data_IF_571556005888
#
_entry.id   IF_571556005888
#
_cell.length_a   1.000
_cell.length_b   1.000
_cell.length_c   1.000
_cell.angle_alpha   90.00
_cell.angle_beta   90.00
_cell.angle_gamma   90.00
#
_symmetry.space_group_name_H-M   'P 1'
#
loop_
_entity.id
_entity.type
_entity.pdbx_description
1 polymer ?
#
# COMPACT_ATOMS: atom_id res chain seq x y z
N UNK A 1 12.79 10.07 -9.00
CA UNK A 1 13.07 10.64 -7.74
C UNK A 1 13.26 9.37 -7.19
N UNK A 2 14.88 9.49 -6.23
CA UNK A 2 15.32 8.70 -5.38
C UNK A 2 14.75 9.22 -3.92
N UNK A 3 13.84 8.32 -3.29
CA UNK A 3 13.23 8.23 -2.32
C UNK A 3 14.51 7.99 -0.93
N UNK A 4 14.27 9.09 0.00
CA UNK A 4 15.82 9.07 0.98
C UNK A 4 15.06 8.84 2.16
N UNK A 5 15.29 7.37 3.06
CA UNK A 5 14.35 6.73 3.76
C UNK A 5 14.34 7.80 5.04
N UNK A 6 13.52 8.53 5.74
CA UNK A 6 13.26 9.00 7.08
C UNK A 6 13.08 8.27 8.09
N UNK A 7 13.75 8.76 9.23
CA UNK A 7 13.27 8.40 10.48
C UNK A 7 12.15 8.24 11.61
N UNK A 8 11.37 9.30 10.52
CA UNK A 8 10.03 9.79 11.25
C UNK A 8 8.96 9.42 10.37
N UNK A 9 8.89 8.34 9.52
CA UNK A 9 7.95 8.13 8.77
C UNK A 9 8.31 6.39 8.15
N UNK A 10 6.69 5.47 7.51
CA UNK A 10 6.97 4.23 7.36
C UNK A 10 6.14 4.10 5.68
N UNK A 11 6.61 3.44 5.05
CA UNK A 11 5.83 3.09 4.00
C UNK A 11 4.52 2.40 4.50
N UNK A 12 3.27 2.36 3.58
CA UNK A 12 2.57 1.55 3.61
C UNK A 12 1.84 1.37 2.09
N UNK A 13 1.80 0.11 2.20
CA UNK A 13 1.08 -0.39 0.85
C UNK A 13 -0.59 -0.59 1.21
N UNK A 14 -1.38 -0.25 -0.14
CA UNK A 14 -2.56 0.01 0.01
C UNK A 14 -3.18 -0.59 -1.68
N UNK A 15 -4.04 -1.71 -1.32
CA UNK A 15 -5.30 -2.09 -2.43
C UNK A 15 -5.73 -1.20 -2.89
N UNK A 16 -6.26 -0.92 -4.14
CA UNK A 16 -6.77 -0.07 -4.61
C UNK A 16 -8.28 -0.56 -5.81
N UNK A 17 -9.52 -0.35 -4.90
CA UNK A 17 -10.53 -1.14 -5.02
C UNK A 17 -10.54 -0.60 -6.65
N UNK A 18 -10.96 -1.68 -7.71
CA UNK A 18 -11.94 -1.44 -8.80
C UNK A 18 -12.95 -0.28 -9.19
N UNK A 19 -13.85 -1.08 -8.28
CA UNK A 19 -15.37 -0.21 -7.94
C UNK A 19 -15.38 0.96 -7.61
N UNK A 20 -13.80 1.35 -7.41
CA UNK A 20 -14.13 3.00 -6.95
C UNK A 20 -13.74 3.28 -5.31
N UNK A 21 -14.07 2.05 -4.58
CA UNK A 21 -13.83 2.13 -3.09
C UNK A 21 -12.83 2.68 -2.17
N UNK A 22 -12.97 2.66 -1.05
CA UNK A 22 -11.65 3.38 -0.29
C UNK A 22 -10.02 2.43 -0.32
N UNK A 23 -8.95 3.02 -0.55
CA UNK A 23 -8.23 2.37 -0.54
C UNK A 23 -8.25 1.36 0.57
N UNK A 24 -7.88 0.38 0.78
CA UNK A 24 -7.44 -0.56 1.71
C UNK A 24 -6.04 -0.94 2.09
N UNK A 25 -5.47 -0.64 3.22
CA UNK A 25 -4.28 -1.27 3.64
C UNK A 25 -3.90 -2.72 3.87
N UNK A 26 -2.94 -2.48 3.24
CA UNK A 26 -2.58 -4.30 3.17
C UNK A 26 -0.91 -4.47 4.05
N UNK A 27 -0.51 -2.95 4.95
CA UNK A 27 -0.01 -3.45 6.04
C UNK A 27 1.53 -2.25 5.72
N UNK A 28 2.30 -2.22 6.73
CA UNK A 28 3.68 -1.72 6.63
C UNK A 28 4.62 -2.31 5.60
N UNK A 29 5.08 -1.78 5.01
CA UNK A 29 6.63 -2.09 4.16
C UNK A 29 7.47 -2.04 4.85
N UNK A 30 8.48 -2.93 5.16
CA UNK A 30 9.52 -2.95 6.01
C UNK A 30 10.65 -2.37 5.20
N UNK A 31 11.83 -1.34 6.37
CA UNK A 31 12.72 -0.57 5.54
C UNK A 31 13.52 -1.25 4.78
N UNK A 32 13.64 -2.24 4.48
CA UNK A 32 14.36 -3.02 3.24
C UNK A 32 13.89 -4.58 3.77
N UNK A 33 14.54 -5.51 2.38
CA UNK A 33 14.17 -7.04 2.12
C UNK A 33 12.87 -7.46 1.51
N UNK A 34 12.12 -8.13 2.46
CA UNK A 34 11.07 -8.86 1.43
C UNK A 34 10.00 -8.90 1.92
N UNK A 35 8.24 -8.50 2.07
CA UNK A 35 7.65 -8.94 2.64
C UNK A 35 6.38 -9.62 2.30
N UNK A 36 6.37 -10.65 2.19
CA UNK A 36 5.79 -11.79 2.00
C UNK A 36 3.96 -11.82 3.11
N UNK A 37 2.68 -11.64 2.03
CA UNK A 37 1.58 -11.22 2.52
C UNK A 37 0.86 -12.60 2.42
N UNK A 38 0.22 -13.56 2.76
CA UNK A 38 -0.84 -14.66 2.94
C UNK A 38 -2.17 -14.06 2.12
N UNK A 39 -2.00 -14.34 1.13
CA UNK A 39 -3.94 -13.36 0.13
C UNK A 39 -4.77 -14.06 1.06
N UNK A 40 -5.41 -13.23 1.74
CA UNK A 40 -6.73 -14.03 2.13
C UNK A 40 -8.10 -14.45 1.43
N UNK A 41 -8.82 -15.12 1.46
CA UNK A 41 -10.25 -15.85 0.82
C UNK A 41 -10.44 -14.65 0.36
N UNK A 42 -10.91 -13.32 0.53
CA UNK A 42 -11.60 -11.68 0.29
C UNK A 42 -10.97 -10.97 -0.45
N UNK A 43 -9.32 -11.55 -0.93
CA UNK A 43 -8.39 -10.74 -1.75
C UNK A 43 -8.56 -11.46 -3.03
N UNK A 44 -9.40 -10.61 -3.98
CA UNK A 44 -9.53 -11.55 -5.21
C UNK A 44 -8.79 -9.99 -6.37
N UNK A 45 -7.64 -10.85 -7.16
CA UNK A 45 -6.91 -9.92 -7.90
C UNK A 45 -7.35 -9.20 -8.85
N UNK A 46 -9.44 -9.66 -9.59
CA UNK A 46 -10.10 -9.15 -10.50
C UNK A 46 -10.65 -7.49 -9.57
N UNK A 47 -10.64 -7.46 -8.15
CA UNK A 47 -11.05 -6.74 -7.94
C UNK A 47 -10.01 -5.31 -7.49
N UNK A 48 -9.09 -5.48 -7.90
CA UNK A 48 -8.08 -4.59 -7.66
C UNK A 48 -7.75 -3.78 -8.92
N UNK A 49 -8.10 -2.55 -9.09
CA UNK A 49 -7.28 -1.83 -9.94
C UNK A 49 -6.12 -1.30 -9.89
N UNK A 50 -5.64 -1.22 -8.70
CA UNK A 50 -4.10 -1.11 -8.24
C UNK A 50 -3.31 -0.97 -6.96
N UNK A 51 -2.24 -1.44 -6.96
CA UNK A 51 -1.48 -1.38 -5.86
C UNK A 51 -0.85 0.56 -5.84
N UNK A 52 -1.00 0.72 -3.86
CA UNK A 52 -0.11 2.32 -3.69
C UNK A 52 0.42 1.65 -2.91
N UNK A 53 1.50 2.99 -2.86
CA UNK A 53 2.38 2.89 -1.53
C UNK A 53 2.87 4.63 -1.25
N UNK A 54 1.90 4.79 0.35
CA UNK A 54 2.10 5.62 0.57
C UNK A 54 3.21 6.31 1.78
N UNK A 55 3.74 7.76 2.44
CA UNK A 55 4.49 8.06 3.29
C UNK A 55 3.99 8.31 4.55
N UNK A 56 3.80 7.26 5.30
CA UNK A 56 2.66 7.57 6.60
C UNK A 56 3.57 8.22 7.63
N UNK A 57 3.13 9.05 8.83
CA UNK A 57 3.74 8.88 10.06
C UNK A 57 4.30 7.29 10.74
N UNK A 58 5.14 7.40 11.91
CA UNK A 58 5.51 5.98 12.45
C UNK A 58 3.91 5.39 12.69
N UNK A 59 4.04 3.99 12.50
CA UNK A 59 3.30 3.40 13.19
C UNK A 59 2.09 3.03 11.72
N UNK A 60 1.80 4.09 10.57
CA UNK A 60 1.32 4.00 9.44
C UNK A 60 0.45 5.37 9.41
N UNK A 61 -0.99 4.56 8.40
CA UNK A 61 -1.50 5.96 8.31
C UNK A 61 -2.73 6.23 10.02
N UNK A 62 -3.37 7.43 10.43
CA UNK A 62 -3.76 7.57 11.35
C UNK A 62 -5.24 7.39 11.30
N UNK A 63 -5.77 7.72 9.70
CA UNK A 63 -7.17 7.88 9.46
C UNK A 63 -7.67 6.66 8.57
N UNK A 64 -7.10 5.62 8.29
CA UNK A 64 -7.40 4.68 7.83
C UNK A 64 -6.82 5.21 5.86
N UNK A 65 -6.93 6.16 5.46
CA UNK A 65 -6.62 6.61 4.40
C UNK A 65 -5.30 6.85 4.07
N UNK A 66 -4.97 6.81 2.83
CA UNK A 66 -3.41 7.30 2.32
C UNK A 66 -2.70 8.87 2.89
N UNK A 67 -1.96 9.13 3.43
CA UNK A 67 -1.52 10.15 4.08
C UNK A 67 -0.73 11.17 3.01
N UNK A 68 0.32 10.49 1.81
CA UNK A 68 0.81 11.43 1.14
C UNK A 68 1.32 9.90 -0.23
N UNK A 69 0.39 9.89 -1.00
CA UNK A 69 0.73 8.65 -2.25
C UNK A 69 1.98 9.24 -3.03
N UNK A 70 3.04 8.32 -3.12
CA UNK A 70 4.03 8.07 -3.56
C UNK A 70 3.87 7.25 -5.03
N UNK A 71 3.54 6.06 -4.96
CA UNK A 71 3.35 5.40 -6.28
C UNK A 71 1.78 4.71 -6.11
N UNK A 72 1.47 4.38 -7.63
CA UNK A 72 0.37 3.59 -7.96
C UNK A 72 0.69 2.86 -8.92
N UNK A 73 0.43 2.20 -8.94
CA UNK A 73 0.74 0.94 -10.04
C UNK A 73 -0.38 0.06 -10.78
N UNK A 74 -0.57 -0.35 -11.33
CA UNK A 74 -2.28 -1.09 -11.92
C UNK A 74 -1.57 -2.81 -11.58
N UNK A 75 -2.13 -3.73 -11.58
CA UNK A 75 -2.04 -5.21 -10.85
C UNK A 75 -2.02 -5.56 -12.52
N UNK A 76 -1.25 -6.41 -12.88
CA UNK A 76 -1.72 -7.44 -14.16
C UNK A 76 -1.92 -8.39 -13.95
N UNK A 77 -3.17 -9.20 -13.91
CA UNK A 77 -3.22 -10.75 -13.63
C UNK A 77 -1.83 -11.36 -14.53
N UNK A 78 -1.13 -12.23 -14.53
CA UNK A 78 -0.68 -13.10 -15.12
C UNK A 78 -1.06 -14.24 -15.62
#
# INVERSE_FOLDING_TARGET
ANLTARTDKDFELWMVPADGGAPISLGLLPEGGQLAISRPDWFDLADIAALAVSLEPNGGSPSGAPTEVLYIAPISAV
#
